data_IF_894867896047
#
_entry.id   IF_894867896047
#
_cell.length_a   1.000
_cell.length_b   1.000
_cell.length_c   1.000
_cell.angle_alpha   90.00
_cell.angle_beta   90.00
_cell.angle_gamma   90.00
#
_symmetry.space_group_name_H-M   'P 1'
#
loop_
_entity.id
_entity.type
_entity.pdbx_description
1 polymer ?
#
# COMPACT_ATOMS: atom_id res chain seq x y z
N UNK A 1 -13.72 -5.36 28.62
CA UNK A 1 -15.04 -4.53 27.09
C UNK A 1 -13.38 -4.13 27.15
N UNK A 2 -13.07 -5.81 26.22
CA UNK A 2 -11.87 -5.82 25.47
C UNK A 2 -11.65 -6.25 23.94
N UNK A 3 -11.48 -5.12 23.23
CA UNK A 3 -11.25 -5.33 21.69
C UNK A 3 -10.04 -5.51 21.57
N UNK A 4 -10.36 -7.36 21.02
CA UNK A 4 -9.00 -7.68 20.84
C UNK A 4 -8.50 -7.13 19.29
N UNK A 5 -7.65 -6.09 18.94
CA UNK A 5 -7.45 -5.94 17.41
C UNK A 5 -6.82 -6.98 17.19
N UNK A 6 -7.50 -7.58 15.87
CA UNK A 6 -6.97 -9.28 15.55
C UNK A 6 -6.18 -9.05 14.04
N UNK A 7 -6.15 -7.39 13.84
CA UNK A 7 -5.35 -7.26 12.22
C UNK A 7 -3.77 -7.05 12.67
N UNK A 8 -3.06 -7.88 12.13
CA UNK A 8 -1.38 -8.11 11.88
C UNK A 8 -1.68 -7.67 10.16
N UNK A 9 0.18 -7.20 10.03
CA UNK A 9 0.98 -6.44 9.19
C UNK A 9 1.86 -7.61 8.89
N UNK A 10 2.24 -7.65 7.37
CA UNK A 10 3.68 -7.59 7.07
C UNK A 10 4.30 -7.00 5.88
N UNK A 11 5.19 -6.53 5.58
CA UNK A 11 6.17 -5.54 4.98
C UNK A 11 6.90 -6.31 4.13
N UNK A 12 6.87 -6.85 2.57
CA UNK A 12 7.07 -7.79 1.96
C UNK A 12 8.15 -7.29 0.94
N UNK A 13 9.38 -7.23 0.36
CA UNK A 13 10.01 -6.91 -0.60
C UNK A 13 9.80 -7.72 -2.19
N UNK A 14 8.72 -7.11 -2.89
CA UNK A 14 8.45 -8.17 -4.23
C UNK A 14 9.29 -8.00 -5.21
N UNK A 15 10.57 -7.59 -5.14
CA UNK A 15 11.34 -6.88 -6.30
C UNK A 15 11.11 -5.36 -6.97
N UNK A 16 10.57 -5.41 -7.74
CA UNK A 16 10.17 -3.71 -8.33
C UNK A 16 8.78 -3.32 -7.26
N UNK A 17 8.54 -3.77 -6.29
CA UNK A 17 7.01 -3.23 -5.75
C UNK A 17 7.36 -3.56 -4.17
N UNK A 18 6.60 -2.70 -3.10
CA UNK A 18 6.40 -3.43 -1.79
C UNK A 18 4.52 -3.86 -1.97
N UNK A 19 4.93 -4.91 -1.33
CA UNK A 19 3.97 -5.83 -0.62
C UNK A 19 3.23 -5.70 0.80
N UNK A 20 2.28 -5.07 1.29
CA UNK A 20 1.97 -4.98 2.54
C UNK A 20 0.80 -5.97 2.79
N UNK A 21 1.19 -7.16 3.42
CA UNK A 21 0.22 -8.16 3.80
C UNK A 21 -0.60 -7.82 4.77
N UNK A 22 -1.98 -8.19 5.15
CA UNK A 22 -2.90 -7.95 5.96
C UNK A 22 -3.38 -9.15 6.54
N UNK A 23 -3.65 -9.78 7.80
CA UNK A 23 -3.98 -10.90 8.46
C UNK A 23 -5.29 -10.47 9.84
N UNK A 24 -6.31 -11.60 9.50
CA UNK A 24 -7.19 -11.01 10.86
C UNK A 24 -8.24 -9.86 10.87
N UNK A 25 -8.89 -9.47 9.78
CA UNK A 25 -9.77 -8.60 9.52
C UNK A 25 -11.17 -9.58 9.24
N UNK A 26 -11.59 -8.95 9.37
CA UNK A 26 -13.46 -9.17 9.28
C UNK A 26 -13.81 -8.89 7.53
N UNK A 27 -14.63 -9.61 6.97
CA UNK A 27 -15.57 -9.34 6.30
C UNK A 27 -16.00 -7.81 6.22
N UNK A 28 -16.32 -7.17 5.40
CA UNK A 28 -16.82 -5.63 5.70
C UNK A 28 -15.97 -4.88 6.35
N UNK A 29 -14.71 -4.92 7.07
CA UNK A 29 -14.16 -3.88 7.89
C UNK A 29 -13.33 -2.66 6.38
N UNK A 30 -13.75 -1.47 7.45
CA UNK A 30 -13.03 -0.79 6.42
C UNK A 30 -11.83 -0.61 6.47
N UNK A 31 -10.69 -0.16 5.60
CA UNK A 31 -9.45 0.11 5.26
C UNK A 31 -8.96 1.24 4.38
N UNK A 32 -8.34 2.22 5.12
CA UNK A 32 -7.03 2.77 4.31
C UNK A 32 -5.88 3.08 4.80
N UNK A 33 -5.30 3.25 3.50
CA UNK A 33 -3.78 3.21 3.41
C UNK A 33 -2.85 4.37 3.15
N UNK A 34 -2.20 5.05 4.18
CA UNK A 34 -1.69 6.32 4.00
C UNK A 34 0.11 6.05 3.74
N UNK A 35 0.97 5.97 2.93
CA UNK A 35 2.21 6.04 3.09
C UNK A 35 3.18 7.29 2.46
N UNK A 36 4.29 7.63 2.82
CA UNK A 36 4.90 8.21 2.05
C UNK A 36 5.89 7.80 1.62
N UNK A 37 5.80 7.72 0.55
CA UNK A 37 7.19 7.41 -0.64
C UNK A 37 8.07 8.77 -0.73
N UNK A 38 9.32 8.26 -0.38
CA UNK A 38 10.70 8.81 -0.40
C UNK A 38 11.81 8.69 -1.63
N UNK A 39 12.09 9.42 -2.09
CA UNK A 39 13.72 8.91 -3.30
C UNK A 39 14.42 10.20 -3.42
N UNK A 40 15.80 9.74 -3.12
CA UNK A 40 16.98 10.93 -3.80
C UNK A 40 17.10 10.60 -5.48
N UNK A 41 16.64 10.00 -6.37
CA UNK A 41 17.06 9.87 -7.45
C UNK A 41 17.46 11.02 -8.06
N UNK A 42 18.63 11.12 -8.81
CA UNK A 42 19.59 11.84 -9.28
C UNK A 42 18.46 12.34 -10.83
N UNK A 43 18.15 11.74 -11.83
CA UNK A 43 17.46 12.17 -13.26
C UNK A 43 16.32 10.75 -13.27
N UNK A 44 15.44 12.11 -14.05
CA UNK A 44 14.27 11.19 -14.57
C UNK A 44 13.10 11.68 -13.07
N UNK A 45 12.41 10.36 -13.18
CA UNK A 45 11.18 10.19 -12.08
C UNK A 45 10.45 8.76 -11.52
N UNK A 46 10.34 9.02 -10.52
CA UNK A 46 8.75 7.91 -10.07
C UNK A 46 7.79 7.85 -10.51
N UNK A 47 7.10 7.03 -10.68
CA UNK A 47 5.65 6.94 -11.10
C UNK A 47 5.03 5.94 -10.28
N UNK A 48 3.95 6.23 -9.36
CA UNK A 48 3.37 5.82 -8.43
C UNK A 48 2.12 5.49 -9.11
N UNK A 49 1.95 3.75 -9.96
CA UNK A 49 0.86 3.76 -10.84
C UNK A 49 -0.35 3.16 -10.59
N UNK A 50 -0.51 2.38 -9.31
CA UNK A 50 -1.33 1.73 -8.90
C UNK A 50 -0.87 0.68 -7.62
N UNK A 51 -2.51 0.92 -6.43
CA UNK A 51 -2.36 0.06 -5.58
C UNK A 51 -3.00 -1.25 -5.91
N UNK A 52 -2.97 -2.52 -5.95
CA UNK A 52 -3.21 -3.33 -6.18
C UNK A 52 -3.44 -4.24 -4.93
N UNK A 53 -4.84 -4.72 -4.73
CA UNK A 53 -5.17 -5.67 -3.83
C UNK A 53 -5.30 -7.02 -3.98
N UNK A 54 -4.96 -8.08 -3.12
CA UNK A 54 -5.18 -9.44 -3.50
C UNK A 54 -6.35 -9.90 -2.38
N UNK A 55 -6.61 -11.33 -3.16
CA UNK A 55 -7.62 -12.07 -1.98
C UNK A 55 -8.85 -11.05 -1.57
N UNK A 56 -9.27 -10.67 -0.20
CA UNK A 56 -10.46 -10.17 0.09
C UNK A 56 -10.24 -8.47 -0.31
N UNK A 57 -8.95 -8.09 -0.40
CA UNK A 57 -8.80 -6.64 -0.57
C UNK A 57 -8.60 -6.31 -2.09
N UNK A 58 -9.24 -7.07 -3.04
CA UNK A 58 -8.64 -6.92 -4.44
C UNK A 58 -9.43 -5.84 -5.01
N UNK A 59 -8.72 -4.83 -5.20
CA UNK A 59 -9.41 -3.41 -5.67
C UNK A 59 -8.23 -3.00 -6.43
N UNK A 60 -8.55 -1.98 -7.17
CA UNK A 60 -7.04 -1.06 -7.73
C UNK A 60 -7.68 0.24 -6.98
N UNK A 61 -6.46 0.92 -6.92
CA UNK A 61 -6.54 2.00 -6.58
C UNK A 61 -5.93 3.17 -7.57
N UNK A 62 -5.76 4.23 -8.23
CA UNK A 62 -4.93 5.10 -8.76
C UNK A 62 -4.85 5.91 -7.75
N UNK A 63 -3.38 6.27 -7.54
CA UNK A 63 -3.19 7.77 -6.33
C UNK A 63 -3.43 8.53 -7.01
N UNK A 64 -3.76 10.17 -6.09
CA UNK A 64 -3.74 10.98 -6.85
C UNK A 64 -2.96 12.12 -7.62
N UNK A 65 -1.85 11.57 -6.67
CA UNK A 65 -0.21 12.00 -7.50
C UNK A 65 0.33 10.91 -8.29
N UNK A 66 0.77 10.82 -9.40
CA UNK A 66 1.49 9.98 -10.06
C UNK A 66 2.68 9.72 -10.36
N UNK A 67 3.34 10.62 -9.87
CA UNK A 67 4.89 11.31 -10.46
C UNK A 67 5.37 11.96 -9.17
N UNK A 68 6.79 11.60 -8.57
CA UNK A 68 8.00 12.20 -7.96
C UNK A 68 8.72 12.49 -9.19
N UNK A 69 9.30 14.09 -9.24
CA UNK A 69 10.56 14.56 -10.38
C UNK A 69 11.61 13.94 -9.50
N UNK A 70 12.69 13.65 -9.89
CA UNK A 70 14.13 13.29 -9.53
C UNK A 70 14.95 14.61 -9.94
N UNK A 71 15.58 15.18 -8.62
CA UNK A 71 16.55 16.05 -9.19
C UNK A 71 17.85 15.81 -7.39
N UNK A 72 18.34 14.56 -7.47
CA UNK A 72 19.29 14.48 -6.73
C UNK A 72 19.16 14.75 -5.38
N UNK A 73 18.24 15.75 -4.82
CA UNK A 73 17.58 15.79 -3.97
C UNK A 73 16.89 14.71 -2.86
N UNK A 74 16.69 14.70 -2.02
CA UNK A 74 15.22 14.08 -0.87
C UNK A 74 14.21 15.06 -1.77
N UNK A 75 13.03 13.95 -2.40
CA UNK A 75 11.81 13.76 -2.69
C UNK A 75 11.00 12.86 -1.86
N UNK A 76 9.97 13.48 -1.22
CA UNK A 76 8.69 13.06 -0.69
C UNK A 76 7.50 13.07 -1.14
N UNK A 77 6.53 12.12 -1.05
CA UNK A 77 5.17 12.51 -1.44
C UNK A 77 3.98 11.41 -0.82
N UNK A 78 2.84 12.13 0.03
CA UNK A 78 2.17 11.34 0.60
C UNK A 78 0.38 10.91 -0.39
N UNK A 79 1.05 9.05 -0.11
CA UNK A 79 -0.20 8.63 -1.12
C UNK A 79 -1.41 8.05 -0.27
N UNK A 80 -2.42 8.43 -0.42
CA UNK A 80 -3.61 7.77 0.55
C UNK A 80 -4.32 7.09 -0.71
N UNK A 81 -4.77 5.55 -0.01
CA UNK A 81 -5.92 5.17 -0.87
C UNK A 81 -7.22 5.56 -0.06
N UNK A 82 -8.85 6.10 -0.97
CA UNK A 82 -10.07 6.31 -0.69
C UNK A 82 -10.35 5.04 0.61
N UNK A 83 -11.30 5.44 1.24
CA UNK A 83 -11.82 4.06 2.10
C UNK A 83 -12.26 2.59 1.18
N UNK A 84 -11.99 1.65 1.81
CA UNK A 84 -12.45 0.67 1.02
C UNK A 84 -12.91 -0.82 1.53
N UNK A 85 -13.93 -1.11 1.61
CA UNK A 85 -14.26 -2.66 2.33
C UNK A 85 -13.28 -3.54 2.08
N UNK A 86 -13.37 -4.23 3.07
CA UNK A 86 -12.84 -5.73 2.70
C UNK A 86 -14.07 -6.78 2.20
N UNK A 87 -13.87 -7.64 1.48
CA UNK A 87 -14.83 -8.60 0.99
C UNK A 87 -15.92 -8.09 0.09
N UNK A 88 -14.83 -7.20 -0.13
CA UNK A 88 -15.77 -6.50 -1.72
C UNK A 88 -15.84 -7.40 -3.27
N UNK A 89 -15.69 -8.98 -2.66
CA UNK A 89 -15.40 -9.86 -3.60
C UNK A 89 -15.97 -11.17 -2.36
N UNK A 90 -16.27 -12.72 -3.43
CA UNK A 90 -16.69 -13.34 -2.50
C UNK A 90 -15.45 -14.39 -1.79
N UNK A 91 -15.03 -13.25 -1.24
CA UNK A 91 -14.10 -14.53 -0.51
C UNK A 91 -13.37 -14.27 0.85
N UNK A 92 -12.94 -14.93 1.64
CA UNK A 92 -13.00 -15.26 2.76
C UNK A 92 -11.28 -15.02 2.92
N UNK A 93 -10.91 -14.31 4.30
CA UNK A 93 -9.46 -13.87 4.62
C UNK A 93 -8.89 -15.16 4.80
N UNK A 94 -7.31 -15.76 3.86
CA UNK A 94 -7.12 -16.83 4.14
C UNK A 94 -5.32 -16.46 5.02
N UNK A 95 -4.53 -15.13 4.97
CA UNK A 95 -3.81 -15.56 5.87
C UNK A 95 -2.60 -13.45 4.48
N UNK A 96 -1.99 -12.69 5.55
CA UNK A 96 -1.55 -11.67 5.30
C UNK A 96 -0.20 -12.05 4.23
N UNK A 97 -0.28 -13.48 3.75
CA UNK A 97 0.48 -13.85 2.36
C UNK A 97 -0.02 -13.72 1.16
N UNK A 98 -1.12 -13.98 1.29
CA UNK A 98 -2.09 -14.11 0.07
C UNK A 98 -3.35 -12.72 -0.01
N UNK A 99 -3.45 -12.08 1.17
CA UNK A 99 -4.25 -11.16 1.40
C UNK A 99 -3.11 -9.80 1.44
N UNK A 100 -3.68 -9.12 0.53
CA UNK A 100 -2.21 -7.72 0.41
C UNK A 100 -2.69 -7.30 -0.50
N UNK A 101 -2.13 -5.55 0.01
CA UNK A 101 -2.40 -4.89 -1.08
C UNK A 101 -0.72 -4.46 -1.34
N UNK A 102 -0.67 -4.38 -2.70
CA UNK A 102 0.83 -3.96 -3.32
C UNK A 102 0.43 -2.38 -4.00
N UNK A 103 1.65 -1.89 -3.87
CA UNK A 103 2.08 -0.61 -4.47
C UNK A 103 3.11 -1.06 -5.66
N UNK A 104 2.61 -0.57 -6.85
CA UNK A 104 3.57 -1.14 -7.99
C UNK A 104 4.13 0.93 -8.15
N UNK A 105 5.46 0.81 -8.19
CA UNK A 105 6.26 1.93 -9.08
C UNK A 105 7.42 1.65 -10.41
N UNK A 106 7.14 2.96 -11.18
CA UNK A 106 7.97 2.93 -12.05
C UNK A 106 9.07 3.54 -12.32
N UNK A 107 10.26 3.58 -12.04
CA UNK A 107 11.14 4.71 -12.29
C UNK A 107 11.83 4.69 -13.92
N UNK A 108 11.70 6.03 -14.18
CA UNK A 108 12.32 6.63 -15.50
C UNK A 108 13.66 7.00 -15.28
N UNK A 109 14.30 6.34 -15.94
CA UNK A 109 15.95 7.15 -16.22
C UNK A 109 16.81 6.16 -15.65
N UNK A 110 17.82 6.84 -15.62
CA UNK A 110 18.84 5.23 -14.92
C UNK A 110 18.89 5.85 -13.64
N UNK A 111 18.84 4.83 -12.78
CA UNK A 111 18.58 4.68 -11.49
C UNK A 111 19.59 4.93 -10.35
N UNK A 112 19.80 5.82 -10.46
CA UNK A 112 20.91 6.05 -9.25
C UNK A 112 19.92 6.70 -8.13
N UNK A 113 20.15 6.22 -7.04
CA UNK A 113 18.87 6.45 -5.88
C UNK A 113 18.02 4.95 -5.61
N UNK A 114 17.56 5.46 -4.14
CA UNK A 114 16.71 4.45 -3.03
C UNK A 114 15.31 4.65 -3.19
N UNK A 115 14.44 3.88 -3.51
CA UNK A 115 13.05 4.56 -3.04
C UNK A 115 12.45 3.52 -2.07
N UNK A 116 11.90 4.31 -1.17
CA UNK A 116 11.82 3.90 0.14
C UNK A 116 10.08 4.41 0.47
N UNK A 117 9.54 3.32 1.58
CA UNK A 117 8.50 3.82 1.91
C UNK A 117 9.01 4.38 3.26
N UNK A 118 8.15 5.74 4.07
CA UNK A 118 8.24 6.00 5.40
C UNK A 118 6.34 6.20 5.86
N UNK A 119 6.89 6.22 6.77
CA UNK A 119 5.49 6.80 7.65
C UNK A 119 4.28 6.15 7.57
N UNK A 120 4.35 4.66 7.06
CA UNK A 120 3.03 3.52 6.34
C UNK A 120 2.43 3.60 7.36
N UNK A 121 1.19 4.21 7.63
CA UNK A 121 -0.29 4.24 8.28
C UNK A 121 -1.23 3.24 7.78
N UNK A 122 -2.14 2.36 8.35
CA UNK A 122 -2.97 1.43 7.89
C UNK A 122 -4.13 1.81 8.86
N UNK A 123 -5.17 2.08 8.59
CA UNK A 123 -6.64 2.27 9.04
C UNK A 123 -7.45 1.12 8.80
N UNK A 124 -7.69 0.42 10.04
CA UNK A 124 -8.57 -0.85 9.97
C UNK A 124 -10.07 -0.31 10.52
N UNK A 125 -11.24 -0.04 10.18
CA UNK A 125 -12.03 0.08 11.15
C UNK A 125 -12.88 -1.19 11.27
N UNK A 126 -13.38 -1.85 12.71
CA UNK A 126 -13.68 -3.31 12.52
C UNK A 126 -14.84 -2.78 12.35
N UNK A 127 -15.65 -3.69 11.91
CA UNK A 127 -17.00 -3.77 12.22
C UNK A 127 -17.43 -5.25 13.01
N UNK A 128 -18.39 -4.98 14.03
CA UNK A 128 -19.03 -6.71 14.29
C UNK A 128 -19.80 -6.78 13.52
N UNK A 129 -20.32 -8.01 12.93
CA UNK A 129 -21.43 -8.50 12.93
C UNK A 129 -22.57 -8.17 13.90
#
# INVERSE_FOLDING_TARGET
MVQKGRAFFSISDAGANERLGVGGVGTHDLFSVTATISTNCATGGIFVSSLLGNGILNQTYTPDVASIVCNGSLQSQVWTTPDFRAGNNTSGPSGPSIDYIQVSYVIGGVASGKVQFTDLTINVTQFSD
#
